data_IF_759097972818
#
_entry.id   IF_759097972818
#
_cell.length_a   1.000
_cell.length_b   1.000
_cell.length_c   1.000
_cell.angle_alpha   90.00
_cell.angle_beta   90.00
_cell.angle_gamma   90.00
#
_symmetry.space_group_name_H-M   'P 1'
#
loop_
_entity.id
_entity.type
_entity.pdbx_description
1 polymer ?
#
# COMPACT_ATOMS: atom_id res chain seq x y z
N UNK A 1 21.72 7.97 3.53
CA UNK A 1 20.80 7.43 4.08
C UNK A 1 20.07 6.50 3.61
N UNK A 2 20.29 5.19 4.16
CA UNK A 2 19.19 4.12 3.31
C UNK A 2 17.41 4.45 3.35
N UNK A 3 16.78 4.26 2.12
CA UNK A 3 15.70 4.95 2.11
C UNK A 3 14.68 3.50 2.46
N UNK A 4 14.56 3.51 3.61
CA UNK A 4 13.56 2.17 4.32
C UNK A 4 12.09 2.24 4.25
N UNK A 5 11.97 2.54 3.12
CA UNK A 5 10.36 2.54 3.00
C UNK A 5 10.37 0.99 2.21
N UNK A 6 9.25 0.40 2.55
CA UNK A 6 8.11 -0.61 2.68
C UNK A 6 6.91 -0.93 2.13
N UNK A 7 6.72 -1.14 1.04
CA UNK A 7 5.45 -1.69 0.17
C UNK A 7 4.01 -2.04 1.24
N UNK A 8 3.30 -1.27 1.63
CA UNK A 8 2.25 -1.44 3.09
C UNK A 8 1.55 -2.21 2.36
N UNK A 9 1.48 -3.35 3.29
CA UNK A 9 0.60 -4.85 2.45
C UNK A 9 -0.64 -4.06 2.40
N UNK A 10 -1.73 -4.58 1.89
CA UNK A 10 -3.05 -4.33 1.29
C UNK A 10 -3.63 -5.89 1.69
N UNK A 11 -3.39 -6.52 2.79
CA UNK A 11 -4.22 -7.65 3.32
C UNK A 11 -5.16 -7.02 4.39
N UNK A 12 -5.59 -8.87 4.72
CA UNK A 12 -7.08 -8.54 5.72
C UNK A 12 -6.10 -7.76 7.26
N UNK A 13 -4.87 -8.05 7.42
CA UNK A 13 -4.67 -6.95 8.82
C UNK A 13 -4.10 -5.87 8.55
N UNK A 14 -3.10 -5.59 7.58
CA UNK A 14 -2.86 -4.20 7.37
C UNK A 14 -4.07 -3.47 6.90
N UNK A 15 -4.98 -3.52 6.13
CA UNK A 15 -5.79 -2.79 5.72
C UNK A 15 -6.61 -2.09 6.36
N UNK A 16 -7.03 -2.09 8.05
CA UNK A 16 -7.42 -1.30 8.97
C UNK A 16 -6.53 -0.49 9.95
N UNK A 17 -5.10 -0.55 10.03
CA UNK A 17 -4.37 0.25 10.06
C UNK A 17 -4.47 1.87 10.25
N UNK A 18 -4.47 2.57 11.54
CA UNK A 18 -4.81 3.66 11.47
C UNK A 18 -3.30 4.80 10.49
N UNK A 19 -3.46 5.85 9.77
CA UNK A 19 -2.67 6.48 9.38
C UNK A 19 -3.19 7.78 9.83
N UNK A 20 -2.09 8.63 10.72
CA UNK A 20 -2.58 10.31 11.03
C UNK A 20 -1.75 11.04 10.59
N UNK A 21 -2.33 12.32 10.10
CA UNK A 21 -1.12 13.16 9.10
C UNK A 21 -1.40 14.15 9.66
N UNK A 22 -0.23 14.86 10.95
CA UNK A 22 -0.84 16.20 11.37
C UNK A 22 -1.73 16.00 12.29
N UNK A 23 -2.48 16.90 13.12
CA UNK A 23 -3.14 16.71 14.16
C UNK A 23 -5.18 16.96 14.02
N UNK A 24 -4.95 16.85 12.80
CA UNK A 24 -6.63 16.82 12.11
C UNK A 24 -7.06 16.19 11.24
N UNK A 25 -6.24 15.26 10.73
CA UNK A 25 -6.03 13.81 9.50
C UNK A 25 -5.86 12.44 9.87
N UNK A 26 -7.30 11.99 10.10
CA UNK A 26 -6.83 10.53 10.52
C UNK A 26 -7.71 9.73 9.36
N UNK A 27 -7.11 8.28 9.01
CA UNK A 27 -7.70 7.82 7.53
C UNK A 27 -6.81 6.39 7.86
N UNK A 28 -7.92 5.16 7.74
CA UNK A 28 -7.52 4.05 7.25
C UNK A 28 -6.51 4.04 6.56
N UNK A 29 -5.72 3.16 6.62
CA UNK A 29 -4.38 3.09 5.24
C UNK A 29 -4.73 2.39 4.00
N UNK A 30 -5.64 1.54 4.25
CA UNK A 30 -6.44 1.07 3.56
C UNK A 30 -7.32 1.50 2.81
N UNK A 31 -8.53 2.37 3.10
CA UNK A 31 -9.07 3.50 2.75
C UNK A 31 -8.12 4.56 1.57
N UNK A 32 -6.90 5.10 3.12
CA UNK A 32 -6.66 5.94 1.78
C UNK A 32 -5.89 5.00 0.29
N UNK A 33 -5.83 3.95 0.23
CA UNK A 33 -5.21 3.34 -0.59
C UNK A 33 -6.17 2.99 -1.37
N UNK A 34 -7.54 2.95 -1.54
CA UNK A 34 -8.39 2.98 -2.28
C UNK A 34 -9.11 4.32 -2.88
N UNK A 35 -8.89 5.44 -1.71
CA UNK A 35 -9.24 6.32 -2.76
C UNK A 35 -7.91 7.24 -3.60
N UNK A 36 -6.99 6.76 -3.75
CA UNK A 36 -5.56 6.95 -3.83
C UNK A 36 -5.84 6.37 -5.67
N UNK A 37 -6.40 4.71 -5.43
CA UNK A 37 -6.53 4.74 -6.38
C UNK A 37 -7.69 4.11 -7.35
N UNK A 38 -8.95 5.06 -6.72
CA UNK A 38 -9.87 5.70 -7.31
C UNK A 38 -10.06 7.33 -7.80
N UNK A 39 -9.03 8.01 -7.44
CA UNK A 39 -8.14 9.15 -8.42
C UNK A 39 -8.12 8.54 -9.74
N UNK A 40 -7.22 7.47 -9.75
CA UNK A 40 -7.19 6.85 -11.52
C UNK A 40 -8.52 6.09 -12.22
N UNK A 41 -9.56 6.17 -11.33
CA UNK A 41 -10.58 5.77 -12.13
C UNK A 41 -11.46 6.77 -13.20
N UNK A 42 -12.33 7.15 -13.72
CA UNK A 42 -13.41 8.60 -14.36
C UNK A 42 -13.56 9.32 -13.22
N UNK A 43 -13.11 10.61 -13.61
CA UNK A 43 -12.43 10.75 -14.35
C UNK A 43 -11.12 11.46 -14.81
N UNK A 44 -10.45 10.93 -13.15
CA UNK A 44 -8.99 11.31 -13.71
C UNK A 44 -8.36 10.52 -14.40
N UNK A 45 -8.36 9.58 -15.18
CA UNK A 45 -7.87 9.15 -16.32
C UNK A 45 -7.91 10.13 -17.77
N UNK A 46 -9.24 10.79 -17.40
CA UNK A 46 -9.49 11.69 -18.73
C UNK A 46 -8.86 12.98 -18.52
N UNK A 47 -8.58 13.37 -17.47
CA UNK A 47 -7.68 14.53 -16.91
C UNK A 47 -6.62 14.22 -17.41
N UNK A 48 -5.40 13.13 -16.59
CA UNK A 48 -4.28 12.51 -17.67
C UNK A 48 -4.30 12.88 -19.31
N UNK A 49 -5.13 12.08 -19.69
CA UNK A 49 -5.47 12.19 -21.32
C UNK A 49 -5.35 13.55 -22.03
N UNK A 50 -5.92 14.46 -21.03
CA UNK A 50 -6.42 15.90 -21.89
C UNK A 50 -5.03 16.42 -21.59
N UNK A 51 -4.47 16.50 -20.39
CA UNK A 51 -3.21 16.96 -19.91
C UNK A 51 -2.32 16.72 -20.84
N UNK A 52 -2.02 15.38 -21.25
CA UNK A 52 -1.04 14.79 -22.36
C UNK A 52 -1.13 15.55 -23.78
N UNK A 53 -2.30 15.80 -23.96
CA UNK A 53 -2.63 16.31 -25.41
C UNK A 53 -2.54 17.60 -25.24
N UNK A 54 -2.94 18.13 -24.13
CA UNK A 54 -2.64 20.12 -23.76
C UNK A 54 -1.08 20.09 -24.29
N UNK A 55 -0.53 19.51 -23.41
CA UNK A 55 1.37 19.55 -23.58
C UNK A 55 2.00 19.23 -25.28
N UNK A 56 0.84 18.66 -25.81
CA UNK A 56 1.30 18.56 -27.42
C UNK A 56 2.39 16.88 -27.23
N UNK A 57 2.10 16.58 -25.98
CA UNK A 57 2.91 15.12 -26.16
C UNK A 57 2.52 13.90 -26.88
N UNK A 58 1.63 13.98 -27.81
CA UNK A 58 0.78 13.19 -28.35
C UNK A 58 -0.58 12.83 -28.27
N UNK A 59 -1.26 12.23 -28.63
CA UNK A 59 -3.09 11.81 -28.73
C UNK A 59 -2.96 10.60 -28.62
N UNK A 60 -3.67 10.68 -26.81
CA UNK A 60 -4.05 9.36 -26.31
C UNK A 60 -4.36 8.43 -27.01
N UNK A 61 -4.22 7.02 -26.76
CA UNK A 61 -4.73 5.96 -27.42
C UNK A 61 -6.42 5.77 -26.81
N UNK A 62 -7.82 6.32 -27.43
CA UNK A 62 -8.87 5.86 -26.96
C UNK A 62 -9.52 5.18 -26.72
N UNK A 63 -8.62 3.95 -26.87
CA UNK A 63 -9.11 2.69 -26.14
C UNK A 63 -8.31 1.91 -24.60
N UNK A 64 -8.15 3.11 -23.76
CA UNK A 64 -7.47 2.90 -22.71
C UNK A 64 -8.68 3.12 -21.54
N UNK A 65 -9.50 1.60 -20.95
CA UNK A 65 -9.88 1.36 -19.95
C UNK A 65 -9.81 1.60 -18.70
N UNK A 66 -10.41 1.82 -17.57
CA UNK A 66 -9.43 2.05 -16.21
C UNK A 66 -8.85 0.23 -15.82
N UNK A 67 -9.66 -0.81 -15.94
CA UNK A 67 -9.10 -2.34 -16.19
C UNK A 67 -8.07 -2.34 -16.82
N UNK A 68 -8.13 -1.81 -18.19
CA UNK A 68 -6.44 -1.83 -18.91
C UNK A 68 -5.12 -1.68 -18.33
N UNK A 69 -5.73 -0.10 -17.63
CA UNK A 69 -4.47 0.59 -17.32
C UNK A 69 -4.03 -0.15 -16.10
N UNK A 70 -5.02 -0.62 -14.69
CA UNK A 70 -4.71 -0.96 -13.59
C UNK A 70 -4.62 -2.24 -13.74
N UNK A 71 -4.99 -3.11 -13.98
CA UNK A 71 -5.39 -4.70 -13.90
C UNK A 71 -4.39 -5.23 -15.29
N UNK A 72 -5.06 -5.10 -16.38
CA UNK A 72 -4.64 -6.12 -17.23
C UNK A 72 -3.04 -5.89 -18.30
N UNK A 73 -2.86 -4.07 -18.14
CA UNK A 73 -2.09 -3.63 -18.83
C UNK A 73 -2.41 -3.39 -20.47
N UNK A 74 -1.83 -2.11 -21.04
CA UNK A 74 -2.39 -1.64 -22.13
C UNK A 74 -0.84 -2.35 -23.31
N UNK A 75 -1.38 -2.74 -24.49
CA UNK A 75 -0.76 -3.82 -25.65
C UNK A 75 0.29 -2.15 -26.05
N UNK A 76 1.60 -1.95 -26.27
CA UNK A 76 2.67 -1.13 -26.55
C UNK A 76 3.70 -1.33 -27.15
N UNK A 77 4.64 -0.77 -27.75
CA UNK A 77 6.02 -0.89 -28.14
C UNK A 77 6.66 -0.12 -27.36
N UNK A 78 7.62 -0.60 -26.94
CA UNK A 78 9.01 0.50 -26.06
C UNK A 78 10.33 0.51 -27.54
N UNK A 79 11.09 1.31 -27.54
CA UNK A 79 12.24 1.36 -28.03
C UNK A 79 13.33 1.96 -26.80
N UNK A 80 14.45 1.81 -26.71
CA UNK A 80 15.59 2.52 -25.59
C UNK A 80 16.30 2.55 -26.60
N UNK A 81 17.07 3.78 -26.68
CA UNK A 81 18.43 4.01 -27.16
C UNK A 81 19.13 2.86 -27.69
N UNK A 82 19.65 2.72 -28.70
CA UNK A 82 20.22 1.50 -29.47
C UNK A 82 19.69 0.10 -29.42
N UNK A 83 18.56 0.01 -28.80
CA UNK A 83 17.94 -1.17 -29.24
C UNK A 83 16.51 -1.09 -30.09
N UNK A 84 15.96 -2.09 -30.71
CA UNK A 84 15.24 -2.50 -31.22
C UNK A 84 13.52 -2.14 -31.00
N UNK A 85 12.91 -1.91 -31.55
CA UNK A 85 11.33 -2.01 -31.21
C UNK A 85 10.79 -3.42 -30.30
N UNK A 86 10.34 -3.61 -29.82
CA UNK A 86 10.41 -4.72 -28.44
C UNK A 86 8.38 -4.29 -28.11
N UNK A 87 7.63 -5.49 -28.44
CA UNK A 87 6.68 -5.30 -28.11
C UNK A 87 6.16 -5.84 -26.55
N UNK A 88 5.26 -5.15 -25.78
CA UNK A 88 5.08 -5.60 -24.52
C UNK A 88 3.93 -4.95 -24.02
N UNK A 89 3.80 -4.89 -22.94
CA UNK A 89 1.93 -4.14 -22.02
C UNK A 89 2.89 -3.59 -21.27
N UNK A 90 2.35 -2.37 -20.93
CA UNK A 90 2.66 -1.80 -19.80
C UNK A 90 1.16 -1.37 -18.93
N UNK A 91 1.49 -1.32 -17.48
CA UNK A 91 0.37 -1.53 -16.98
C UNK A 91 0.90 -0.08 -15.38
N UNK A 92 -0.26 0.46 -15.25
CA UNK A 92 -0.04 1.49 -13.72
C UNK A 92 0.10 0.48 -12.71
N UNK A 93 0.71 0.78 -11.78
CA UNK A 93 0.63 0.13 -10.17
C UNK A 93 1.02 1.14 -9.40
N UNK A 94 -0.16 1.41 -8.68
CA UNK A 94 -0.10 2.33 -7.36
C UNK A 94 0.45 1.64 -6.31
N UNK A 95 1.47 2.31 -5.47
CA UNK A 95 1.65 1.13 -4.25
C UNK A 95 2.04 2.57 -3.09
N UNK A 96 1.16 2.46 -2.16
CA UNK A 96 1.39 2.76 -1.10
C UNK A 96 2.70 2.18 0.20
N UNK A 97 3.62 3.13 0.30
CA UNK A 97 4.78 2.65 1.22
C UNK A 97 5.02 3.27 2.35
N UNK A 98 5.37 2.12 3.54
CA UNK A 98 5.45 3.38 4.73
C UNK A 98 7.18 3.08 5.28
N UNK A 99 7.61 3.66 5.99
CA UNK A 99 9.03 3.70 6.29
C UNK A 99 8.59 4.19 8.25
N UNK A 100 8.65 3.04 9.15
CA UNK A 100 8.78 3.93 10.50
C UNK A 100 10.05 4.05 11.06
N UNK A 101 10.15 5.16 11.81
CA UNK A 101 10.97 5.95 12.63
C UNK A 101 12.06 4.77 13.53
N UNK A 102 11.46 3.73 13.81
CA UNK A 102 11.87 2.47 14.70
C UNK A 102 11.76 1.50 13.70
N UNK A 103 12.95 1.10 13.66
CA UNK A 103 12.84 -0.31 12.81
C UNK A 103 11.74 -1.34 13.57
N UNK A 104 10.91 -1.85 13.10
CA UNK A 104 10.05 -2.98 13.89
C UNK A 104 10.69 -4.44 14.12
N UNK A 105 11.39 -4.20 15.71
CA UNK A 105 11.91 -5.73 15.97
C UNK A 105 11.04 -6.95 15.65
N UNK A 106 12.09 -7.57 14.74
CA UNK A 106 10.93 -8.75 14.93
C UNK A 106 10.64 -9.59 15.57
N UNK A 107 9.09 -9.62 15.88
CA UNK A 107 8.73 -10.48 16.97
C UNK A 107 9.15 -11.66 17.16
N UNK A 108 10.10 -12.00 18.21
CA UNK A 108 11.19 -12.79 18.58
C UNK A 108 9.68 -14.06 18.67
N UNK A 109 9.21 -14.82 18.30
CA UNK A 109 8.84 -15.98 19.04
C UNK A 109 9.26 -16.79 19.57
N UNK A 110 9.73 -15.89 21.21
CA UNK A 110 9.77 -16.30 21.99
C UNK A 110 8.37 -17.54 22.78
N UNK A 111 9.07 -19.03 21.80
CA UNK A 111 8.75 -20.06 22.14
C UNK A 111 9.71 -20.54 22.91
N UNK A 112 10.06 -19.93 24.16
CA UNK A 112 11.45 -20.04 25.16
C UNK A 112 11.62 -19.68 26.63
N UNK A 113 10.19 -19.85 27.35
CA UNK A 113 10.51 -20.24 29.02
C UNK A 113 10.83 -19.00 29.83
N UNK A 114 10.40 -18.05 29.26
CA UNK A 114 10.43 -16.52 30.19
C UNK A 114 8.98 -15.64 30.27
N UNK A 115 8.43 -15.93 31.44
CA UNK A 115 7.38 -15.45 31.69
C UNK A 115 5.77 -15.24 31.93
N UNK A 116 5.64 -17.04 31.76
CA UNK A 116 4.66 -16.94 32.36
C UNK A 116 4.24 -17.89 33.71
N UNK A 117 5.53 -17.00 34.61
CA UNK A 117 5.32 -17.05 36.17
C UNK A 117 4.47 -15.84 36.72
N UNK A 118 4.88 -14.94 35.97
CA UNK A 118 4.00 -13.56 36.62
C UNK A 118 2.12 -13.52 36.15
N UNK A 119 2.17 -14.11 35.02
CA UNK A 119 0.87 -14.28 34.82
C UNK A 119 0.22 -15.40 35.94
N UNK A 120 0.64 -16.26 36.04
CA UNK A 120 0.26 -17.68 36.80
C UNK A 120 0.12 -17.43 38.42
N UNK A 121 1.19 -16.11 39.05
CA UNK A 121 0.63 -15.43 40.00
C UNK A 121 -0.78 -15.09 40.06
N UNK A 122 -0.52 -14.12 39.48
CA UNK A 122 -2.01 -12.84 39.18
C UNK A 122 -3.33 -13.94 39.47
N UNK A 123 -3.54 -15.34 38.05
CA UNK A 123 -4.85 -15.96 38.26
C UNK A 123 -5.10 -16.52 39.22
N UNK A 124 -3.20 -16.58 40.32
CA UNK A 124 -3.73 -17.63 41.53
C UNK A 124 -4.32 -16.57 42.63
N UNK A 125 -3.86 -14.98 42.49
CA UNK A 125 -4.58 -14.18 43.04
C UNK A 125 -6.28 -13.99 43.15
N UNK A 126 -6.72 -13.79 41.40
CA UNK A 126 -7.54 -13.59 41.36
C UNK A 126 -8.76 -14.95 41.85
N UNK A 127 -8.03 -16.13 42.16
CA UNK A 127 -9.10 -16.98 42.81
C UNK A 127 -9.15 -17.51 44.28
N UNK A 128 -8.18 -16.69 44.69
CA UNK A 128 -8.14 -16.51 46.75
C UNK A 128 -9.27 -15.52 46.60
N UNK A 129 -9.34 -14.20 45.88
CA UNK A 129 -10.28 -12.97 46.25
C UNK A 129 -11.85 -13.68 45.67
N UNK A 130 -11.94 -14.45 45.17
CA UNK A 130 -13.34 -15.29 45.28
C UNK A 130 -14.12 -16.14 45.77
N UNK A 131 -13.00 -16.30 47.27
CA UNK A 131 -13.23 -17.38 48.44
C UNK A 131 -13.41 -16.85 49.37
N UNK A 132 -14.01 -15.19 49.69
CA UNK A 132 -14.04 -15.13 51.01
C UNK A 132 -15.58 -14.12 50.28
#
# INVERSE_FOLDING_TARGET
MSDNFQPFKHDAEDKDAVTAIGDSFMIKAGSLMSLALSVFRYPGLVNLQERIAKEGRGTSPSLVTHENFINMGIPCQIMKPGKLWQSGKFRLKVTLEFCPDVPEEPLVNSQGDADNSSLSELRKQLNLENQI
#
